data_IF_946765439656
#
_entry.id   IF_946765439656
#
_cell.length_a   1.000
_cell.length_b   1.000
_cell.length_c   1.000
_cell.angle_alpha   90.00
_cell.angle_beta   90.00
_cell.angle_gamma   90.00
#
_symmetry.space_group_name_H-M   'P 1'
#
loop_
_entity.id
_entity.type
_entity.pdbx_description
1 polymer ?
#
# COMPACT_ATOMS: atom_id res chain seq x y z
N UNK A 1 11.65 -2.44 25.36
CA UNK A 1 10.91 -3.01 24.89
C UNK A 1 10.79 -2.61 23.45
N UNK A 2 10.62 -3.91 22.49
CA UNK A 2 10.64 -4.08 20.71
C UNK A 2 9.79 -3.88 20.33
N UNK A 3 8.97 -3.10 19.61
CA UNK A 3 7.95 -3.13 18.89
C UNK A 3 7.79 -4.24 18.13
N UNK A 4 6.85 -4.89 18.57
CA UNK A 4 6.70 -6.13 17.37
C UNK A 4 6.10 -5.20 16.25
N UNK A 5 6.62 -5.90 15.33
CA UNK A 5 5.90 -5.47 13.84
C UNK A 5 4.36 -6.01 13.67
N UNK A 6 3.55 -4.98 13.31
CA UNK A 6 2.12 -4.66 13.26
C UNK A 6 2.12 -6.70 12.65
N UNK A 7 0.74 -7.08 13.49
CA UNK A 7 0.24 -8.50 12.87
C UNK A 7 -0.34 -8.30 11.44
N UNK A 8 0.25 -8.53 10.04
CA UNK A 8 0.36 -8.57 8.67
C UNK A 8 -0.44 -9.13 8.28
N UNK A 9 -0.41 -10.19 8.94
CA UNK A 9 -1.98 -11.08 8.60
C UNK A 9 -3.32 -10.41 9.27
N UNK A 10 -3.58 -10.02 10.31
CA UNK A 10 -4.88 -9.05 10.62
C UNK A 10 -4.69 -7.66 9.84
N UNK A 11 -3.95 -7.16 9.04
CA UNK A 11 -4.39 -5.75 8.46
C UNK A 11 -4.49 -6.43 7.06
N UNK A 12 -4.13 -7.50 6.43
CA UNK A 12 -4.29 -7.91 4.78
C UNK A 12 -6.12 -7.97 5.70
N UNK A 13 -6.57 -9.09 6.02
CA UNK A 13 -7.95 -9.67 6.77
C UNK A 13 -8.47 -8.32 7.31
N UNK A 14 -8.20 -7.40 7.67
CA UNK A 14 -8.89 -6.35 7.97
C UNK A 14 -9.33 -5.65 7.07
N UNK A 15 -8.51 -5.31 6.07
CA UNK A 15 -8.39 -4.55 4.52
C UNK A 15 -9.52 -5.61 3.33
N UNK A 16 -9.45 -6.46 3.44
CA UNK A 16 -10.24 -7.13 2.68
C UNK A 16 -11.52 -7.70 3.23
N UNK A 17 -11.81 -7.41 4.42
CA UNK A 17 -13.27 -7.08 5.58
C UNK A 17 -13.90 -5.74 4.85
N UNK A 18 -13.17 -4.82 5.15
CA UNK A 18 -13.35 -3.35 4.61
C UNK A 18 -13.86 -3.32 3.12
N UNK A 19 -13.17 -4.25 1.95
CA UNK A 19 -13.59 -3.96 0.61
C UNK A 19 -14.93 -4.83 0.96
N UNK A 20 -15.08 -5.38 1.42
CA UNK A 20 -16.14 -6.66 1.03
C UNK A 20 -17.94 -5.62 1.93
N UNK A 21 -17.47 -4.84 2.82
CA UNK A 21 -18.31 -3.59 3.16
C UNK A 21 -18.68 -2.61 2.60
N UNK A 22 -17.49 -2.18 1.52
CA UNK A 22 -17.93 -1.14 0.90
C UNK A 22 -18.35 -1.85 -0.55
N UNK A 23 -18.53 -2.99 -1.05
CA UNK A 23 -19.66 -3.79 -2.15
C UNK A 23 -20.34 -3.47 -1.29
N UNK A 24 -20.72 -4.28 -0.23
CA UNK A 24 -22.43 -4.29 0.14
C UNK A 24 -22.65 -3.06 0.18
N UNK A 25 -22.31 -1.95 0.69
CA UNK A 25 -22.33 -0.36 1.10
C UNK A 25 -23.47 -0.02 -0.50
N UNK A 26 -22.52 0.26 -1.69
CA UNK A 26 -22.59 -0.21 -2.98
C UNK A 26 -24.27 -0.50 -3.22
N UNK A 27 -24.25 -1.47 -2.90
CA UNK A 27 -25.39 -2.47 -3.53
C UNK A 27 -26.51 -2.29 -2.68
N UNK A 28 -26.32 -1.94 -1.25
CA UNK A 28 -27.37 -1.76 -0.22
C UNK A 28 -28.18 -0.24 -0.86
N UNK A 29 -26.82 0.91 -1.33
CA UNK A 29 -27.47 2.26 -1.93
C UNK A 29 -28.32 2.30 -2.83
N UNK A 30 -27.85 1.20 -3.70
CA UNK A 30 -28.38 0.88 -4.88
C UNK A 30 -29.61 0.73 -4.71
N UNK A 31 -30.53 -0.31 -4.13
CA UNK A 31 -31.39 -0.72 -3.63
C UNK A 31 -32.22 0.20 -2.95
N UNK A 32 -31.46 1.34 -1.88
CA UNK A 32 -32.31 2.10 -1.41
C UNK A 32 -32.73 3.40 -2.27
N UNK A 33 -31.88 3.60 -3.70
CA UNK A 33 -32.05 4.62 -4.51
C UNK A 33 -33.59 4.20 -5.28
N UNK A 34 -33.31 2.55 -5.58
CA UNK A 34 -34.91 2.60 -6.09
C UNK A 34 -36.24 2.80 -5.18
N UNK A 35 -35.77 2.46 -3.91
CA UNK A 35 -36.90 2.60 -2.67
C UNK A 35 -37.37 4.45 -2.60
N UNK A 36 -36.55 4.88 -2.48
CA UNK A 36 -36.72 6.51 -2.84
C UNK A 36 -37.45 7.06 -4.27
N UNK A 37 -36.99 6.51 -5.51
CA UNK A 37 -37.75 6.52 -6.36
C UNK A 37 -38.82 5.84 -6.67
N UNK A 38 -39.11 4.43 -6.28
CA UNK A 38 -40.36 4.35 -6.20
C UNK A 38 -41.86 5.11 -5.45
N UNK A 39 -41.12 6.15 -3.80
CA UNK A 39 -41.87 6.49 -2.71
C UNK A 39 -41.85 7.92 -3.64
N UNK A 40 -41.17 8.29 -4.57
CA UNK A 40 -41.66 9.83 -5.51
C UNK A 40 -42.39 9.52 -6.41
N UNK A 41 -42.43 8.46 -7.23
CA UNK A 41 -43.29 8.76 -8.20
C UNK A 41 -44.40 7.63 -8.08
N UNK A 42 -44.65 7.38 -6.81
CA UNK A 42 -45.78 6.10 -6.68
C UNK A 42 -46.24 6.62 -5.40
N UNK A 43 -47.60 6.24 -4.91
CA UNK A 43 -47.91 6.26 -3.66
C UNK A 43 -47.69 5.21 -2.78
N UNK A 44 -46.60 4.65 -2.70
CA UNK A 44 -45.70 4.07 -1.62
C UNK A 44 -45.51 4.84 -0.19
N UNK A 45 -45.09 3.60 0.57
CA UNK A 45 -44.91 4.51 1.87
C UNK A 45 -43.31 4.84 1.92
N UNK A 46 -43.07 5.90 2.52
CA UNK A 46 -41.44 6.40 2.18
C UNK A 46 -41.49 4.92 3.54
N UNK A 47 -39.73 4.67 3.69
CA UNK A 47 -39.19 4.17 4.45
C UNK A 47 -39.10 5.22 6.22
N UNK A 48 -39.59 4.96 7.03
CA UNK A 48 -39.81 6.29 8.41
C UNK A 48 -37.99 6.37 8.88
N UNK A 49 -37.14 5.75 8.39
CA UNK A 49 -35.57 6.29 8.69
C UNK A 49 -35.17 7.34 7.71
N UNK A 50 -35.68 7.16 6.59
CA UNK A 50 -35.17 8.32 5.74
C UNK A 50 -35.79 9.71 5.82
N UNK A 51 -37.01 9.92 6.42
CA UNK A 51 -37.23 11.09 6.90
C UNK A 51 -36.15 11.41 8.18
N UNK A 52 -35.54 11.10 8.81
CA UNK A 52 -34.92 11.48 10.00
C UNK A 52 -33.59 12.53 9.62
N UNK A 53 -32.85 13.55 10.58
CA UNK A 53 -31.98 14.48 10.22
C UNK A 53 -30.62 13.08 9.97
N UNK A 54 -30.70 12.36 11.12
CA UNK A 54 -29.73 11.62 11.48
C UNK A 54 -30.07 10.04 10.32
N UNK A 55 -30.69 10.01 9.20
CA UNK A 55 -30.66 8.73 8.38
C UNK A 55 -29.23 8.18 8.00
N UNK A 56 -28.51 9.02 7.95
CA UNK A 56 -27.35 8.51 7.01
C UNK A 56 -26.32 7.79 8.28
N UNK A 57 -26.44 7.80 9.83
CA UNK A 57 -26.43 6.97 10.83
C UNK A 57 -26.58 5.69 10.79
N UNK A 58 -27.82 5.61 10.09
CA UNK A 58 -28.97 4.39 10.16
C UNK A 58 -29.19 3.26 9.08
N UNK A 59 -28.31 3.77 8.23
CA UNK A 59 -28.35 2.74 7.08
C UNK A 59 -26.99 2.08 7.52
N UNK A 60 -27.11 0.98 6.65
CA UNK A 60 -25.98 -0.49 7.12
C UNK A 60 -24.75 -0.05 6.84
N UNK A 61 -24.34 0.94 5.81
CA UNK A 61 -23.14 1.90 5.45
C UNK A 61 -22.71 2.55 6.51
N UNK A 62 -23.51 2.98 7.13
CA UNK A 62 -23.58 4.55 8.19
C UNK A 62 -22.76 3.60 9.33
N UNK A 63 -23.43 2.35 9.87
CA UNK A 63 -23.80 1.65 11.30
C UNK A 63 -22.31 1.28 11.24
N UNK A 64 -21.76 0.38 9.66
CA UNK A 64 -20.45 0.11 9.29
C UNK A 64 -19.29 1.34 9.34
N UNK A 65 -19.61 2.74 8.80
CA UNK A 65 -18.76 3.48 8.61
C UNK A 65 -18.35 4.11 10.18
N UNK A 66 -19.29 4.43 11.41
CA UNK A 66 -19.28 5.57 12.03
C UNK A 66 -19.03 4.44 13.51
N UNK A 67 -18.85 3.29 13.35
CA UNK A 67 -18.26 1.68 14.08
C UNK A 67 -16.92 1.24 13.45
N UNK A 68 -16.94 0.13 13.23
CA UNK A 68 -15.84 -0.51 13.48
C UNK A 68 -14.90 0.23 11.55
N UNK A 69 -15.56 0.57 10.96
CA UNK A 69 -14.67 1.22 9.85
C UNK A 69 -13.86 2.55 9.98
N UNK A 70 -14.32 3.54 11.47
CA UNK A 70 -13.86 4.49 12.18
C UNK A 70 -12.69 4.35 12.53
N UNK A 71 -12.91 2.98 13.79
CA UNK A 71 -11.63 2.87 14.47
C UNK A 71 -10.66 1.77 13.61
N UNK A 72 -10.79 1.47 12.42
CA UNK A 72 -9.57 1.48 11.31
C UNK A 72 -9.03 2.24 10.60
N UNK A 73 -9.84 3.29 10.03
CA UNK A 73 -9.46 3.73 8.81
C UNK A 73 -9.89 5.44 9.00
N UNK A 74 -10.23 5.84 10.02
CA UNK A 74 -10.18 7.45 10.38
C UNK A 74 -8.80 8.28 9.87
N UNK A 75 -8.11 7.45 9.60
CA UNK A 75 -6.59 8.43 9.43
C UNK A 75 -6.32 8.80 7.72
N UNK A 76 -7.47 8.26 7.13
CA UNK A 76 -7.15 7.96 5.47
C UNK A 76 -8.13 9.31 4.78
N UNK A 77 -7.76 9.92 3.95
CA UNK A 77 -8.06 11.19 3.31
C UNK A 77 -9.47 10.58 2.67
N UNK A 78 -9.47 10.05 2.48
CA UNK A 78 -10.31 9.16 1.33
C UNK A 78 -11.45 9.06 2.20
N UNK A 79 -11.33 8.12 2.86
CA UNK A 79 -12.55 8.01 3.96
C UNK A 79 -13.46 8.99 4.76
N UNK A 80 -12.22 10.13 4.92
CA UNK A 80 -13.09 11.20 5.30
C UNK A 80 -14.03 11.76 4.45
N UNK A 81 -13.66 11.91 3.24
CA UNK A 81 -14.98 12.52 1.89
C UNK A 81 -15.82 11.87 1.73
N UNK A 82 -15.82 10.38 1.78
CA UNK A 82 -16.97 9.77 1.59
C UNK A 82 -18.36 9.94 2.82
N UNK A 83 -17.51 10.54 4.12
CA UNK A 83 -18.72 10.84 5.13
C UNK A 83 -20.18 11.99 4.64
N UNK A 84 -19.02 12.86 4.39
CA UNK A 84 -19.70 14.55 3.77
C UNK A 84 -20.96 14.05 2.66
N UNK A 85 -20.67 13.67 1.59
CA UNK A 85 -21.16 13.34 0.45
C UNK A 85 -22.23 11.69 1.02
N UNK A 86 -22.14 11.11 1.89
CA UNK A 86 -22.56 10.53 2.21
C UNK A 86 -23.98 11.21 2.81
N UNK A 87 -23.73 12.02 4.01
CA UNK A 87 -24.39 12.79 4.64
C UNK A 87 -25.64 13.33 3.66
N UNK A 88 -24.88 14.09 2.64
CA UNK A 88 -25.78 14.99 1.97
C UNK A 88 -26.98 14.23 1.09
N UNK A 89 -26.35 13.36 0.46
CA UNK A 89 -26.92 12.52 -0.59
C UNK A 89 -28.22 12.10 0.41
N UNK A 90 -28.08 11.43 1.89
CA UNK A 90 -29.41 11.24 2.63
C UNK A 90 -30.35 12.39 2.92
N UNK A 91 -29.56 13.51 3.04
CA UNK A 91 -30.24 14.88 3.34
C UNK A 91 -31.28 15.15 2.25
N UNK A 92 -30.41 15.49 0.86
CA UNK A 92 -31.37 15.69 -0.26
C UNK A 92 -32.69 14.72 -0.51
N UNK A 93 -32.09 12.96 -0.44
CA UNK A 93 -33.38 12.40 -0.45
C UNK A 93 -34.32 12.73 0.83
N UNK A 94 -33.98 13.14 1.55
CA UNK A 94 -35.15 13.54 2.71
C UNK A 94 -35.78 14.96 2.48
N UNK A 95 -34.94 16.01 1.71
CA UNK A 95 -35.96 16.81 1.68
C UNK A 95 -36.89 16.75 0.40
N UNK A 96 -36.49 15.85 -0.56
CA UNK A 96 -37.71 15.29 -2.24
C UNK A 96 -38.67 14.43 -1.71
N UNK A 97 -38.44 13.44 -0.27
CA UNK A 97 -39.54 12.78 0.49
C UNK A 97 -40.24 13.95 1.07
N UNK A 98 -39.66 14.54 1.78
CA UNK A 98 -40.70 15.69 2.56
C UNK A 98 -40.96 16.37 1.55
N UNK A 99 -41.22 17.07 0.48
CA UNK A 99 -41.93 17.45 -0.69
C UNK A 99 -42.90 16.59 -0.69
N UNK A 100 -42.90 15.29 -1.04
CA UNK A 100 -43.95 14.35 -1.90
C UNK A 100 -44.55 14.02 -0.76
N UNK A 101 -44.32 13.81 0.73
CA UNK A 101 -45.40 13.98 1.46
C UNK A 101 -46.27 15.12 1.76
N UNK A 102 -45.75 16.27 1.90
CA UNK A 102 -46.25 17.78 2.64
C UNK A 102 -47.62 18.07 0.75
N UNK A 103 -46.97 17.12 -0.01
CA UNK A 103 -47.91 17.69 -1.77
C UNK A 103 -47.04 18.88 -2.54
N UNK A 104 -46.18 19.11 -1.88
CA UNK A 104 -44.91 20.08 -2.19
C UNK A 104 -44.75 19.84 -3.94
N UNK A 105 -44.40 20.84 -4.83
CA UNK A 105 -44.03 20.29 -6.10
C UNK A 105 -42.43 20.01 -5.69
N UNK A 106 -41.69 19.13 -6.52
CA UNK A 106 -40.61 18.30 -6.77
C UNK A 106 -39.77 19.64 -7.74
N UNK A 107 -39.00 20.17 -7.37
CA UNK A 107 -37.98 21.25 -8.40
C UNK A 107 -36.91 19.87 -8.73
N UNK A 108 -36.68 20.33 -10.33
CA UNK A 108 -35.99 19.03 -11.19
C UNK A 108 -34.26 19.48 -10.75
N UNK A 109 -33.84 20.71 -10.27
CA UNK A 109 -32.85 21.18 -9.84
C UNK A 109 -32.65 20.41 -8.64
N UNK A 110 -33.67 19.91 -7.26
CA UNK A 110 -33.18 19.25 -6.66
C UNK A 110 -33.29 17.79 -7.03
N UNK A 111 -33.77 17.31 -7.50
CA UNK A 111 -33.65 15.93 -8.05
C UNK A 111 -32.74 15.63 -8.38
N UNK A 112 -32.26 16.51 -9.32
CA UNK A 112 -30.30 16.73 -10.01
C UNK A 112 -29.71 16.19 -9.24
N UNK A 113 -30.04 17.31 -8.23
CA UNK A 113 -28.80 17.50 -6.88
C UNK A 113 -28.85 16.00 -6.25
N UNK A 114 -30.11 15.70 -5.83
CA UNK A 114 -29.89 14.27 -5.45
C UNK A 114 -29.25 12.94 -5.94
N UNK A 115 -29.58 13.00 -7.36
CA UNK A 115 -28.61 11.71 -7.94
C UNK A 115 -27.16 12.08 -8.14
N UNK A 116 -26.88 13.83 -8.51
CA UNK A 116 -25.68 13.64 -8.64
C UNK A 116 -24.47 13.37 -7.27
N UNK A 117 -25.25 13.89 -6.05
CA UNK A 117 -24.55 13.17 -4.87
C UNK A 117 -24.82 11.33 -4.58
N UNK A 118 -25.80 10.77 -5.35
CA UNK A 118 -25.31 9.54 -4.91
C UNK A 118 -24.71 9.07 -6.41
N UNK A 119 -24.31 9.47 -7.34
CA UNK A 119 -23.06 9.07 -8.02
C UNK A 119 -21.88 9.24 -7.43
N UNK A 120 -21.97 10.43 -7.24
CA UNK A 120 -21.00 11.05 -6.38
C UNK A 120 -20.29 10.25 -5.00
N UNK A 121 -21.38 9.81 -4.52
CA UNK A 121 -21.06 8.27 -3.22
C UNK A 121 -20.68 7.65 -3.55
N UNK A 122 -21.13 6.71 -5.00
CA UNK A 122 -20.73 5.37 -5.19
C UNK A 122 -19.18 5.54 -5.85
N UNK A 123 -19.04 7.09 -6.67
CA UNK A 123 -17.61 7.08 -7.14
C UNK A 123 -16.91 6.92 -5.95
N UNK A 124 -16.62 7.83 -4.79
CA UNK A 124 -15.73 8.20 -3.62
C UNK A 124 -15.73 6.99 -3.01
N UNK A 125 -16.86 5.70 -2.46
CA UNK A 125 -16.62 4.76 -2.47
C UNK A 125 -15.76 3.78 -3.03
N UNK A 126 -16.05 3.65 -4.44
CA UNK A 126 -15.13 2.93 -5.36
C UNK A 126 -13.64 3.39 -5.27
N UNK A 127 -13.52 4.96 -5.57
CA UNK A 127 -11.79 5.23 -5.56
C UNK A 127 -10.95 4.90 -3.83
N UNK A 128 -11.83 4.61 -2.79
CA UNK A 128 -11.37 4.53 -1.87
C UNK A 128 -11.50 2.49 -1.65
N UNK A 129 -12.01 2.22 -2.29
CA UNK A 129 -11.93 0.60 -2.51
C UNK A 129 -10.97 0.28 -3.28
N UNK A 130 -10.62 0.99 -4.16
CA UNK A 130 -9.33 0.61 -5.43
C UNK A 130 -7.99 1.22 -4.68
N UNK A 131 -8.06 2.09 -3.63
CA UNK A 131 -6.76 2.63 -2.27
C UNK A 131 -6.51 0.99 -1.58
N UNK A 132 -7.31 0.78 -1.14
CA UNK A 132 -7.46 -0.42 -0.07
C UNK A 132 -6.99 -1.69 -1.14
N UNK A 133 -7.38 -1.80 -2.22
CA UNK A 133 -6.45 -2.86 -3.32
C UNK A 133 -5.43 -2.73 -3.58
N UNK A 134 -5.03 -1.35 -3.81
CA UNK A 134 -3.57 -1.34 -4.07
C UNK A 134 -2.62 -0.98 -3.02
N UNK A 135 -3.05 -1.12 -1.54
CA UNK A 135 -2.52 -1.19 -0.51
C UNK A 135 -2.28 -2.72 -0.03
N UNK A 136 -2.77 -3.54 -0.57
CA UNK A 136 -2.93 -5.04 -0.22
C UNK A 136 -2.01 -5.39 -1.19
N UNK A 137 -1.90 -5.06 -3.00
CA UNK A 137 -1.23 -5.54 -3.65
C UNK A 137 0.22 -5.19 -3.69
N UNK A 138 0.53 -3.79 -2.78
CA UNK A 138 1.76 -3.22 -3.20
C UNK A 138 2.86 -4.13 -2.35
N UNK A 139 2.35 -5.00 -1.40
CA UNK A 139 3.62 -5.18 -0.31
C UNK A 139 3.44 -7.11 -0.76
N UNK A 140 4.58 -7.33 -0.32
CA UNK A 140 5.06 -8.87 -0.66
C UNK A 140 4.48 -9.85 0.61
N UNK A 141 3.79 -10.39 0.38
CA UNK A 141 2.91 -11.20 1.74
C UNK A 141 4.14 -12.07 2.44
N UNK A 142 5.27 -12.50 1.97
CA UNK A 142 6.00 -13.63 2.45
C UNK A 142 7.06 -12.43 3.56
N UNK A 143 7.54 -11.81 3.04
CA UNK A 143 8.66 -10.86 3.80
C UNK A 143 8.18 -8.97 4.05
N UNK A 144 6.65 -8.96 3.47
CA UNK A 144 6.66 -7.61 3.79
C UNK A 144 7.10 -6.68 3.58
N UNK A 145 8.07 -6.64 2.65
CA UNK A 145 8.49 -5.69 1.89
C UNK A 145 7.64 -5.24 0.48
N UNK A 146 7.63 -3.66 -0.08
CA UNK A 146 6.96 -3.40 -1.00
C UNK A 146 7.74 -4.19 -2.14
N UNK A 147 6.58 -4.79 -2.92
CA UNK A 147 6.35 -5.92 -4.09
C UNK A 147 6.80 -4.84 -5.34
N UNK A 148 6.94 -5.94 -6.53
CA UNK A 148 7.65 -5.09 -7.83
C UNK A 148 6.33 -3.85 -8.52
N UNK A 149 5.79 -4.19 -8.45
CA UNK A 149 4.45 -3.25 -8.19
C UNK A 149 4.56 -1.80 -7.76
N UNK A 150 4.69 -1.97 -6.58
CA UNK A 150 5.07 -0.69 -6.18
C UNK A 150 6.36 -0.17 -6.29
N UNK A 151 7.20 -0.70 -6.65
CA UNK A 151 8.50 -1.30 -6.98
C UNK A 151 8.32 0.47 -8.09
N UNK A 152 7.67 0.06 -9.41
CA UNK A 152 7.22 0.86 -10.52
C UNK A 152 7.04 2.00 -9.77
N UNK A 153 6.19 2.20 -9.22
CA UNK A 153 5.68 3.36 -8.63
C UNK A 153 6.36 4.65 -8.16
N UNK A 154 6.82 3.82 -7.20
CA UNK A 154 7.84 4.40 -5.99
C UNK A 154 9.07 4.99 -6.91
N UNK A 155 9.93 4.26 -8.15
CA UNK A 155 10.85 4.32 -8.75
C UNK A 155 9.99 5.91 -9.48
N UNK A 156 9.08 5.95 -10.00
CA UNK A 156 9.09 7.02 -10.79
C UNK A 156 8.46 8.22 -10.38
N UNK A 157 7.89 8.24 -9.08
CA UNK A 157 7.90 9.35 -8.24
C UNK A 157 9.46 10.33 -7.53
N UNK A 158 10.55 8.69 -7.53
CA UNK A 158 10.99 9.42 -7.15
C UNK A 158 12.32 10.24 -8.34
N UNK A 159 12.06 9.49 -9.30
CA UNK A 159 13.04 10.20 -10.75
C UNK A 159 12.44 11.32 -10.79
N UNK A 160 11.27 11.70 -10.62
CA UNK A 160 10.70 13.03 -10.91
C UNK A 160 10.81 13.80 -9.89
N UNK A 161 11.01 13.09 -8.93
CA UNK A 161 11.44 13.84 -7.67
C UNK A 161 13.17 14.95 -7.36
N UNK A 162 14.18 13.57 -7.92
CA UNK A 162 15.16 14.02 -8.57
C UNK A 162 15.69 14.98 -9.60
N UNK A 163 14.61 15.02 -10.35
CA UNK A 163 14.63 15.71 -11.91
C UNK A 163 14.50 17.40 -10.95
N UNK A 164 13.01 17.47 -10.42
CA UNK A 164 13.14 18.55 -9.86
C UNK A 164 13.83 19.36 -8.81
N UNK A 165 14.27 18.31 -8.02
CA UNK A 165 15.41 19.20 -6.43
C UNK A 165 16.95 18.93 -7.05
N UNK A 166 17.44 17.91 -7.70
CA UNK A 166 18.44 18.32 -8.21
C UNK A 166 19.26 17.32 -7.11
N UNK A 167 18.39 16.84 -6.26
CA UNK A 167 19.31 15.71 -5.12
C UNK A 167 19.42 14.49 -5.64
N UNK A 168 20.40 13.76 -4.82
CA UNK A 168 20.84 12.35 -5.38
C UNK A 168 20.21 11.64 -4.54
N UNK A 169 19.97 10.60 -5.45
CA UNK A 169 19.37 9.08 -5.07
C UNK A 169 19.92 7.71 -5.39
N UNK A 170 20.25 6.59 -4.05
CA UNK A 170 20.99 5.55 -4.98
C UNK A 170 19.83 4.62 -4.78
N UNK A 171 19.92 3.33 -5.83
CA UNK A 171 19.61 2.68 -5.90
C UNK A 171 20.40 1.41 -5.37
N UNK A 172 20.08 0.34 -4.58
CA UNK A 172 20.69 -0.66 -4.45
C UNK A 172 19.72 -2.24 -4.56
N UNK A 173 20.98 -3.16 -5.68
CA UNK A 173 20.47 -4.52 -6.04
C UNK A 173 21.00 -5.14 -4.67
N UNK A 174 20.00 -6.02 -4.31
CA UNK A 174 20.73 -7.24 -3.30
C UNK A 174 20.12 -8.69 -3.49
N UNK A 175 21.30 -9.46 -3.14
CA UNK A 175 20.42 -11.17 -3.54
C UNK A 175 21.18 -11.95 -2.36
N UNK A 176 20.78 -12.61 -2.03
CA UNK A 176 21.04 -13.82 -0.46
C UNK A 176 22.24 -14.49 -0.98
N UNK A 177 23.05 -14.65 -0.26
CA UNK A 177 24.29 -15.58 -1.09
C UNK A 177 23.68 -17.01 -0.77
N UNK A 178 24.30 -18.24 -1.65
CA UNK A 178 23.83 -19.52 -1.58
C UNK A 178 22.07 -19.70 -0.89
N UNK A 179 21.17 -18.99 -0.97
CA UNK A 179 19.77 -18.70 -0.82
C UNK A 179 19.06 -20.10 -1.34
N UNK A 180 19.45 -21.00 -2.49
CA UNK A 180 19.49 -22.01 -2.95
C UNK A 180 19.71 -23.20 -2.08
N UNK A 181 20.70 -23.43 -1.45
CA UNK A 181 21.67 -24.40 -0.47
C UNK A 181 20.61 -24.45 0.77
N UNK A 182 20.27 -23.14 1.28
CA UNK A 182 19.05 -23.09 2.36
C UNK A 182 18.47 -24.14 2.01
N UNK A 183 17.67 -23.95 0.71
CA UNK A 183 16.39 -24.27 0.20
C UNK A 183 16.16 -25.69 0.30
N UNK A 184 17.91 -25.93 -0.18
CA UNK A 184 18.18 -27.75 -0.74
C UNK A 184 18.08 -28.26 0.53
N UNK A 185 18.94 -27.94 1.40
CA UNK A 185 19.38 -28.44 3.03
C UNK A 185 17.98 -28.45 3.83
N UNK A 186 17.48 -27.36 3.91
CA UNK A 186 16.41 -26.65 4.86
C UNK A 186 14.81 -26.84 4.68
N UNK A 187 14.74 -27.06 3.57
CA UNK A 187 13.40 -26.90 2.74
C UNK A 187 12.99 -25.41 2.51
N UNK A 188 11.60 -25.23 1.48
CA UNK A 188 11.16 -24.20 1.47
C UNK A 188 10.77 -23.17 2.97
N UNK A 189 10.29 -23.98 3.59
CA UNK A 189 9.86 -23.52 5.03
C UNK A 189 11.03 -22.31 5.73
N UNK A 190 11.80 -23.35 5.71
CA UNK A 190 13.14 -22.66 6.29
C UNK A 190 13.36 -21.23 5.81
N UNK A 191 13.69 -21.95 4.03
CA UNK A 191 13.70 -20.58 2.82
C UNK A 191 13.08 -18.98 3.49
N UNK A 192 12.14 -19.64 3.63
CA UNK A 192 10.31 -18.39 4.24
C UNK A 192 11.08 -17.69 5.47
N UNK A 193 11.33 -18.81 6.38
CA UNK A 193 11.66 -17.92 7.37
C UNK A 193 13.14 -16.73 7.16
N UNK A 194 14.09 -17.34 6.63
CA UNK A 194 15.12 -16.75 6.11
C UNK A 194 14.96 -15.13 5.56
N UNK A 195 13.77 -15.36 4.82
CA UNK A 195 13.62 -14.24 3.45
C UNK A 195 12.72 -13.19 4.57
N UNK A 196 12.14 -13.82 5.46
CA UNK A 196 11.29 -12.65 6.49
C UNK A 196 12.50 -12.31 7.18
N UNK A 197 13.02 -13.30 7.86
CA UNK A 197 14.64 -12.17 8.62
C UNK A 197 15.27 -11.56 8.17
N UNK A 198 15.70 -11.89 6.83
CA UNK A 198 16.53 -10.75 6.52
C UNK A 198 16.21 -9.11 5.65
N UNK A 199 14.75 -9.55 5.18
CA UNK A 199 13.94 -8.29 5.50
C UNK A 199 13.80 -7.32 6.65
N UNK A 200 13.34 -8.23 8.20
CA UNK A 200 13.53 -7.48 8.56
C UNK A 200 15.10 -6.66 9.66
N UNK A 201 16.20 -7.37 9.41
CA UNK A 201 17.20 -7.17 9.77
C UNK A 201 17.20 -6.10 8.66
N UNK A 202 17.21 -5.92 7.33
CA UNK A 202 17.42 -5.00 6.43
C UNK A 202 16.17 -3.46 6.74
N UNK A 203 15.09 -3.78 7.20
CA UNK A 203 14.60 -2.92 7.01
C UNK A 203 14.64 -2.10 8.58
N UNK A 204 15.31 -2.92 9.64
CA UNK A 204 15.53 -1.64 10.61
C UNK A 204 16.54 -1.18 10.75
N UNK A 205 17.64 -1.08 9.69
CA UNK A 205 18.70 -0.39 9.21
C UNK A 205 18.17 0.88 8.26
N UNK A 206 17.09 0.88 7.94
CA UNK A 206 16.44 2.01 6.79
C UNK A 206 15.78 3.05 7.96
N UNK A 207 15.81 4.05 6.98
CA UNK A 207 15.07 5.72 7.99
C UNK A 207 13.71 5.24 7.21
N UNK A 208 12.53 6.52 7.26
CA UNK A 208 11.48 6.46 7.18
C UNK A 208 10.70 5.90 5.69
N UNK A 209 11.90 6.70 5.21
CA UNK A 209 11.50 7.23 3.56
C UNK A 209 12.31 6.75 2.81
N UNK A 210 13.56 5.71 3.20
CA UNK A 210 13.93 4.69 2.74
C UNK A 210 12.99 3.75 1.76
N UNK A 211 12.92 2.52 1.18
CA UNK A 211 11.82 2.13 0.29
C UNK A 211 13.00 0.67 0.58
N UNK A 212 12.34 -0.69 0.67
CA UNK A 212 12.86 -2.04 0.47
C UNK A 212 11.62 -2.49 -0.44
N UNK A 213 11.79 -3.12 -1.53
CA UNK A 213 11.31 -3.86 -2.39
C UNK A 213 11.89 -5.46 -2.47
N UNK A 214 10.96 -6.02 -2.36
CA UNK A 214 11.15 -7.72 -3.11
C UNK A 214 11.12 -7.69 -4.68
N UNK A 215 12.38 -7.72 -4.92
CA UNK A 215 12.40 -7.57 -7.13
C UNK A 215 12.27 -9.13 -7.42
N UNK A 216 12.79 -10.69 -6.78
CA UNK A 216 12.54 -11.81 -6.71
C UNK A 216 12.38 -12.65 -6.23
N UNK A 217 12.44 -13.90 -6.21
CA UNK A 217 13.17 -14.95 -5.10
C UNK A 217 13.56 -14.80 -3.87
N UNK A 218 14.45 -14.22 -4.22
CA UNK A 218 15.69 -14.44 -3.49
C UNK A 218 16.65 -12.43 -3.37
N UNK A 219 16.42 -11.81 -4.33
CA UNK A 219 16.63 -10.40 -4.63
C UNK A 219 15.67 -9.25 -4.26
N UNK A 220 16.17 -8.49 -3.87
CA UNK A 220 15.13 -7.37 -3.02
C UNK A 220 16.15 -5.94 -3.66
N UNK A 221 15.54 -5.09 -4.45
CA UNK A 221 15.74 -3.64 -4.14
C UNK A 221 15.76 -2.55 -2.96
N UNK A 222 16.62 -1.53 -3.17
CA UNK A 222 16.70 -0.82 -2.17
C UNK A 222 16.68 0.72 -2.45
N UNK A 223 15.85 1.89 -2.18
CA UNK A 223 15.89 3.15 -2.65
C UNK A 223 16.18 3.65 -1.44
N UNK A 224 17.10 4.74 -1.77
CA UNK A 224 17.46 5.31 -0.90
C UNK A 224 17.73 7.31 -1.53
N UNK A 225 16.82 8.31 -1.16
CA UNK A 225 16.54 9.02 -0.96
C UNK A 225 17.32 9.85 -0.20
N UNK A 226 17.84 11.01 -1.19
CA UNK A 226 18.65 11.97 -0.59
C UNK A 226 20.40 11.20 0.14
N UNK A 227 20.53 10.71 -0.61
CA UNK A 227 21.79 9.81 -0.02
C UNK A 227 22.69 9.48 -1.26
N UNK A 228 23.82 10.10 -1.07
CA UNK A 228 25.46 9.52 -1.95
C UNK A 228 25.60 8.82 -2.07
N UNK A 229 26.39 8.14 -3.28
CA UNK A 229 27.13 6.92 -3.26
C UNK A 229 27.95 6.43 -2.10
N UNK A 230 28.89 7.11 -1.33
CA UNK A 230 29.51 7.18 0.03
C UNK A 230 28.40 6.84 1.09
N UNK A 231 27.72 7.19 1.23
CA UNK A 231 26.61 6.73 2.29
C UNK A 231 25.75 5.87 2.23
N UNK A 232 25.25 5.30 0.55
CA UNK A 232 25.00 4.04 0.43
C UNK A 232 25.58 3.24 0.92
N UNK A 233 26.96 3.32 0.59
CA UNK A 233 28.29 2.22 0.76
C UNK A 233 28.13 1.83 2.32
N UNK A 234 28.32 2.99 2.53
CA UNK A 234 28.86 3.10 4.41
C UNK A 234 27.57 2.08 5.32
N UNK A 235 25.89 2.69 4.36
CA UNK A 235 24.95 2.09 4.83
C UNK A 235 24.78 0.37 5.04
N UNK A 236 25.07 -0.04 3.66
CA UNK A 236 25.38 -1.33 3.26
C UNK A 236 26.15 -2.04 3.66
N UNK A 237 26.93 -1.68 3.62
CA UNK A 237 28.40 -2.36 4.87
C UNK A 237 27.51 -2.82 6.05
N UNK A 238 27.06 -2.21 6.36
CA UNK A 238 26.50 -2.14 8.31
C UNK A 238 25.72 -2.95 7.92
N UNK A 239 25.04 -3.12 7.21
CA UNK A 239 23.51 -3.95 6.70
C UNK A 239 24.63 -5.27 6.36
N UNK A 240 25.31 -5.80 5.90
CA UNK A 240 26.11 -6.96 5.40
C UNK A 240 26.65 -7.13 6.48
N UNK A 241 27.40 -6.45 7.03
CA UNK A 241 28.13 -6.67 8.75
C UNK A 241 26.73 -7.68 9.50
N UNK A 242 26.18 -6.77 9.71
CA UNK A 242 24.74 -7.21 10.54
C UNK A 242 24.08 -8.83 10.21
N UNK A 243 24.08 -8.96 9.04
CA UNK A 243 23.63 -10.03 8.57
C UNK A 243 24.89 -11.14 8.77
N UNK A 244 25.94 -10.67 8.43
CA UNK A 244 26.96 -12.06 8.30
C UNK A 244 27.47 -12.44 9.98
N UNK A 245 26.93 -11.55 11.05
CA UNK A 245 26.90 -11.52 12.52
C UNK A 245 26.03 -12.24 12.60
N UNK A 246 24.36 -11.78 12.32
CA UNK A 246 23.18 -12.43 12.69
C UNK A 246 22.42 -13.79 13.02
N UNK A 247 22.73 -14.71 13.53
CA UNK A 247 22.50 -15.90 13.43
C UNK A 247 20.80 -15.83 13.41
N UNK A 248 20.12 -16.53 12.54
CA UNK A 248 18.74 -16.74 12.38
C UNK A 248 18.47 -18.12 12.93
N UNK A 249 17.58 -18.25 13.83
CA UNK A 249 17.12 -19.33 14.39
C UNK A 249 15.81 -19.74 14.09
N UNK A 250 15.45 -20.23 13.01
CA UNK A 250 13.87 -20.70 12.57
C UNK A 250 12.80 -21.28 13.21
N UNK A 251 12.06 -21.74 13.36
CA UNK A 251 10.79 -21.88 13.93
C UNK A 251 10.92 -23.75 14.84
N UNK A 252 12.00 -24.17 13.80
CA UNK A 252 12.08 -25.91 13.98
C UNK A 252 13.38 -25.83 14.78
N UNK A 253 13.77 -24.99 15.14
CA UNK A 253 15.32 -24.67 15.73
C UNK A 253 16.40 -25.04 15.15
N UNK A 254 16.37 -24.98 13.94
CA UNK A 254 17.60 -24.64 12.85
C UNK A 254 18.12 -23.25 12.87
N UNK A 255 19.39 -23.24 12.96
CA UNK A 255 19.89 -21.88 12.84
C UNK A 255 20.72 -21.56 11.73
N UNK A 256 20.35 -20.85 11.06
CA UNK A 256 21.60 -20.60 9.73
C UNK A 256 21.90 -19.05 9.71
N UNK A 257 23.51 -19.05 9.10
CA UNK A 257 24.08 -18.07 9.10
C UNK A 257 24.00 -17.84 7.59
N UNK A 258 23.71 -16.48 7.05
CA UNK A 258 23.54 -16.26 5.80
C UNK A 258 24.90 -14.80 5.63
N UNK A 259 24.82 -14.44 4.14
CA UNK A 259 25.77 -13.52 3.65
C UNK A 259 24.38 -12.97 2.67
N UNK A 260 24.69 -11.77 2.11
CA UNK A 260 24.23 -11.12 1.38
C UNK A 260 25.28 -10.61 0.15
N UNK A 261 24.70 -9.86 -1.11
CA UNK A 261 25.76 -9.11 -1.90
C UNK A 261 25.10 -8.13 -2.34
N UNK A 262 25.63 -7.22 -2.38
CA UNK A 262 24.74 -5.56 -3.07
C UNK A 262 25.53 -4.97 -3.94
N UNK A 263 24.96 -4.40 -4.92
CA UNK A 263 25.22 -3.53 -6.17
C UNK A 263 24.84 -2.12 -5.53
N UNK A 264 25.09 -1.37 -6.07
CA UNK A 264 24.92 0.08 -5.73
C UNK A 264 25.01 0.93 -6.63
N UNK A 265 24.13 1.73 -7.63
CA UNK A 265 24.33 2.39 -8.11
C UNK A 265 23.70 4.05 -8.02
N UNK A 266 23.51 5.40 -8.99
CA UNK A 266 22.99 6.30 -8.47
C UNK A 266 22.22 6.38 -9.71
N UNK A 267 20.87 7.21 -9.25
CA UNK A 267 19.49 7.51 -9.95
C UNK A 267 20.15 8.96 -10.37
N UNK A 268 20.85 9.11 -11.66
CA UNK A 268 21.03 10.48 -11.96
C UNK A 268 19.68 11.19 -12.10
N UNK A 269 19.54 12.64 -11.98
CA UNK A 269 18.50 13.58 -12.72
C UNK A 269 18.08 13.75 -14.11
N UNK A 270 19.19 12.92 -15.22
CA UNK A 270 18.65 12.89 -16.58
C UNK A 270 18.73 11.46 -16.64
N UNK A 271 19.26 10.23 -15.92
CA UNK A 271 19.28 9.00 -16.53
C UNK A 271 18.10 8.45 -16.48
N UNK A 272 17.71 7.37 -17.23
CA UNK A 272 16.41 6.47 -17.13
C UNK A 272 16.48 5.02 -16.14
N UNK A 273 15.28 5.35 -15.68
CA UNK A 273 15.37 4.46 -14.24
C UNK A 273 15.81 2.94 -14.84
N UNK A 274 15.39 2.44 -15.52
CA UNK A 274 16.21 0.86 -16.48
C UNK A 274 17.44 1.43 -16.43
N UNK A 275 18.16 1.77 -16.59
CA UNK A 275 19.73 2.07 -16.74
C UNK A 275 20.37 2.25 -15.58
N UNK A 276 19.66 2.84 -14.12
CA UNK A 276 20.18 2.97 -12.65
C UNK A 276 19.82 1.18 -12.38
N UNK A 277 19.07 1.09 -12.61
CA UNK A 277 18.29 -0.24 -12.55
C UNK A 277 19.56 -1.88 -12.97
N UNK A 278 20.44 -1.52 -14.20
CA UNK A 278 20.89 -1.99 -14.85
C UNK A 278 22.54 -1.86 -14.27
N UNK A 279 22.75 -0.44 -14.32
CA UNK A 279 24.32 -0.25 -13.39
C UNK A 279 24.27 -0.94 -11.68
N UNK A 280 22.78 -0.87 -11.02
CA UNK A 280 23.01 -1.63 -9.87
C UNK A 280 22.74 -3.07 -9.81
N UNK A 281 22.69 -3.87 -10.93
CA UNK A 281 22.30 -5.38 -11.45
C UNK A 281 24.03 -5.79 -11.56
N UNK A 282 24.90 -5.01 -12.22
CA UNK A 282 26.18 -5.13 -13.05
C UNK A 282 26.95 -4.98 -11.51
N UNK A 283 26.64 -4.08 -10.72
CA UNK A 283 27.17 -3.58 -9.49
C UNK A 283 27.07 -5.07 -9.15
N UNK A 284 25.92 -5.32 -8.63
CA UNK A 284 25.65 -7.03 -7.73
C UNK A 284 26.44 -8.08 -8.32
N UNK A 285 26.75 -8.53 -9.48
CA UNK A 285 27.14 -9.28 -10.10
C UNK A 285 28.59 -8.95 -10.27
N UNK A 286 29.09 -8.18 -9.88
CA UNK A 286 30.88 -7.56 -9.73
C UNK A 286 30.85 -8.24 -8.24
N UNK A 287 30.03 -8.22 -7.35
CA UNK A 287 29.75 -8.25 -6.10
C UNK A 287 30.16 -9.73 -5.93
N UNK A 288 28.90 -10.33 -6.55
CA UNK A 288 29.17 -12.22 -6.83
C UNK A 288 29.97 -12.55 -7.16
N UNK A 289 30.66 -11.68 -8.08
CA UNK A 289 32.27 -12.89 -9.10
C UNK A 289 33.23 -12.66 -8.02
N UNK A 290 33.48 -11.38 -7.22
CA UNK A 290 34.06 -11.39 -6.43
C UNK A 290 34.55 -12.10 -4.98
N UNK A 291 33.48 -12.78 -4.93
CA UNK A 291 33.62 -13.48 -3.74
C UNK A 291 32.49 -13.52 -2.83
N UNK A 292 31.17 -12.59 -3.16
CA UNK A 292 30.43 -12.72 -2.50
C UNK A 292 30.65 -11.81 -1.21
N UNK A 293 29.16 -11.51 -0.05
CA UNK A 293 29.29 -11.06 0.70
C UNK A 293 29.91 -9.49 1.01
N UNK A 294 30.00 -8.61 -0.50
CA UNK A 294 30.43 -7.46 -0.76
C UNK A 294 29.14 -6.58 -1.15
N UNK A 295 29.71 -5.36 -0.92
CA UNK A 295 28.95 -4.21 -1.41
C UNK A 295 30.39 -3.38 -2.43
N UNK A 296 29.66 -3.60 -4.13
CA UNK A 296 29.97 -2.65 -5.03
C UNK A 296 29.37 -1.95 -5.62
N UNK A 297 29.97 -0.63 -5.87
CA UNK A 297 29.45 0.04 -6.35
C UNK A 297 29.60 0.26 -8.07
N UNK A 298 28.68 0.89 -8.64
CA UNK A 298 28.49 1.32 -10.20
C UNK A 298 29.73 2.81 -10.28
N UNK A 299 30.70 2.46 -10.55
CA UNK A 299 31.61 3.83 -11.28
C UNK A 299 30.97 3.68 -12.61
N UNK A 300 30.99 5.17 -13.13
CA UNK A 300 31.10 5.62 -14.10
C UNK A 300 31.96 5.38 -14.96
N UNK A 301 32.67 4.87 -16.23
CA UNK A 301 33.93 4.58 -16.25
C UNK A 301 34.31 5.83 -17.15
N UNK A 302 35.30 6.74 -16.50
CA UNK A 302 35.89 7.58 -16.64
C UNK A 302 36.64 7.54 -18.45
N UNK A 303 35.74 8.62 -19.47
CA UNK A 303 36.54 8.18 -20.54
C UNK A 303 38.11 8.70 -20.30
#
# INVERSE_FOLDING_TARGET
>A
MIATAPDKSRFTRNTLAAIRELDIAIANHINWLRQVHAALITDTSCPGNDLRLDAHHHCEFGQWYYGEGMEQHQSEPEYATIEKIHHDMHNAARQLLSHRISGAPINIAEYELFMDLAFQFKQDVRVYQYSLINQICTVDHLTGAWNRHAMAMKLAEESERTQRSGQCCALCMMDIDHFKQVNDRHGHKVGDEVLQAFTSIVSNALRKYDSLFRYGGEEFLMLLPETSLDNAATLLNRIRETLANTPITCGNGTVVHLTASFGVAMLASHEVIEDALEHADHALLAAKASGRNKVCAWEVPTH
#
